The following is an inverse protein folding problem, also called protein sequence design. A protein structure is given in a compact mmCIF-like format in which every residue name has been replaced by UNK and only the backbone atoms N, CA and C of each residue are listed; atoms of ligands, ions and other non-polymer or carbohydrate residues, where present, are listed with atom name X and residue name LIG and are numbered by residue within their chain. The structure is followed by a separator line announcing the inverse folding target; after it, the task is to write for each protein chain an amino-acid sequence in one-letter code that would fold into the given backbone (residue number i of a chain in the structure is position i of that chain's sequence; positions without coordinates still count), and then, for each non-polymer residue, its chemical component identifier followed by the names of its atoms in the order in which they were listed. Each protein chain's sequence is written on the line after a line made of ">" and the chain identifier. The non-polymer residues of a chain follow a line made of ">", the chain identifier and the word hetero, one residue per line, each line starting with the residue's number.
data_IF_358855053159
#
_entry.id   IF_358855053159
#
_cell.length_a   1.000
_cell.length_b   1.000
_cell.length_c   1.000
_cell.angle_alpha   90.00
_cell.angle_beta   90.00
_cell.angle_gamma   90.00
#
_symmetry.space_group_name_H-M   'P 1'
#
loop_
_entity.id
_entity.type
_entity.pdbx_description
1 polymer ?
#
# COMPACT_ATOMS: atom_id res chain seq x y z
N UNK A 1 10.49 3.35 -3.37
CA UNK A 1 9.91 3.68 -1.86
C UNK A 1 10.08 2.87 -0.87
N UNK A 2 10.01 3.80 0.43
CA UNK A 2 10.38 2.65 1.82
C UNK A 2 9.00 2.22 2.45
N UNK A 3 9.09 0.54 2.99
CA UNK A 3 8.02 0.41 3.46
C UNK A 3 7.61 0.81 4.88
N UNK A 4 8.56 1.85 5.38
CA UNK A 4 8.71 2.74 6.71
C UNK A 4 7.55 3.14 6.43
N UNK A 5 7.62 4.05 5.38
CA UNK A 5 6.64 5.03 4.96
C UNK A 5 5.25 4.84 5.23
N UNK A 6 5.02 3.61 4.74
CA UNK A 6 3.68 2.97 4.71
C UNK A 6 2.93 3.06 6.28
N UNK A 7 3.98 2.15 6.92
CA UNK A 7 4.14 2.04 8.49
C UNK A 7 3.47 3.12 9.29
N UNK A 8 4.12 4.47 8.57
CA UNK A 8 4.04 5.56 9.57
C UNK A 8 3.04 6.20 9.02
N UNK A 9 1.68 6.00 8.08
CA UNK A 9 0.86 6.86 7.41
C UNK A 9 -0.04 6.71 9.09
N UNK A 10 -0.89 7.76 9.12
CA UNK A 10 -1.35 8.16 10.34
C UNK A 10 -2.82 8.82 10.04
N UNK A 11 -3.26 8.72 8.98
CA UNK A 11 -5.02 8.91 8.57
C UNK A 11 -5.28 8.41 7.46
N UNK A 12 -6.38 8.38 6.84
CA UNK A 12 -7.08 7.84 5.44
C UNK A 12 -6.18 8.69 4.04
N UNK A 13 -6.26 9.80 4.31
CA UNK A 13 -5.30 10.33 3.72
C UNK A 13 -3.93 10.05 3.47
N UNK A 14 -2.82 10.43 4.57
CA UNK A 14 -1.54 9.78 4.55
C UNK A 14 -1.48 8.19 3.64
N UNK A 15 -2.62 7.20 4.13
CA UNK A 15 -2.82 6.02 3.73
C UNK A 15 -2.55 6.05 1.78
N UNK A 16 -3.64 6.64 1.75
CA UNK A 16 -3.94 7.05 0.07
C UNK A 16 -2.92 7.37 -0.49
N UNK A 17 -2.14 8.62 0.21
CA UNK A 17 -1.13 9.06 -0.62
C UNK A 17 0.04 8.06 -0.73
N UNK A 18 0.27 7.19 0.32
CA UNK A 18 1.15 6.04 0.31
C UNK A 18 0.70 5.22 -0.90
N UNK A 19 -0.41 4.60 -0.83
CA UNK A 19 -0.95 3.72 -2.04
C UNK A 19 -0.42 4.27 -3.73
N UNK A 20 -1.25 5.62 -3.51
CA UNK A 20 -1.11 5.90 -5.05
C UNK A 20 0.32 6.15 -5.22
N UNK A 21 1.27 6.08 -4.57
CA UNK A 21 2.99 6.45 -4.75
C UNK A 21 3.28 4.83 -4.79
N UNK A 22 3.05 4.37 -4.13
CA UNK A 22 3.12 2.48 -4.40
C UNK A 22 3.02 2.02 -5.82
N UNK A 23 2.04 2.25 -6.30
CA UNK A 23 1.30 1.78 -7.44
C UNK A 23 1.99 2.26 -8.75
N UNK A 24 2.30 3.20 -8.51
CA UNK A 24 3.53 4.15 -9.61
C UNK A 24 4.74 3.68 -9.34
N UNK A 25 5.36 3.84 -8.13
CA UNK A 25 6.69 2.91 -8.05
C UNK A 25 6.93 1.59 -8.45
N UNK A 26 5.77 0.56 -8.59
CA UNK A 26 5.82 -0.72 -8.15
C UNK A 26 5.97 -0.82 -9.87
N UNK A 27 5.28 -0.28 -10.57
CA UNK A 27 5.10 -0.53 -12.50
C UNK A 27 6.41 -0.31 -12.65
N UNK A 28 7.48 0.65 -12.12
CA UNK A 28 8.97 0.89 -12.62
C UNK A 28 10.07 -0.09 -11.90
N UNK A 29 9.51 -1.36 -11.24
CA UNK A 29 10.31 -2.16 -10.27
C UNK A 29 10.00 -3.67 -10.91
N UNK A 30 11.52 -4.61 -10.66
CA UNK A 30 10.70 -6.09 -10.79
C UNK A 30 10.95 -6.60 -9.65
N UNK A 31 9.76 -6.86 -8.97
CA UNK A 31 9.84 -7.36 -7.83
C UNK A 31 9.68 -8.81 -7.55
N UNK A 32 10.06 -9.38 -6.68
CA UNK A 32 10.01 -10.74 -6.51
C UNK A 32 8.20 -11.26 -5.89
N UNK A 33 7.66 -12.09 -5.91
CA UNK A 33 6.50 -12.88 -5.47
C UNK A 33 6.10 -12.08 -4.05
N UNK A 34 7.33 -12.81 -3.45
CA UNK A 34 7.70 -12.71 -1.76
C UNK A 34 7.39 -11.17 -1.16
N UNK A 35 8.22 -10.00 -2.40
CA UNK A 35 8.33 -8.61 -1.89
C UNK A 35 7.02 -7.97 -1.99
N UNK A 36 6.38 -8.23 -3.47
CA UNK A 36 4.98 -8.21 -3.36
C UNK A 36 4.20 -8.29 -2.23
N UNK A 37 4.08 -9.67 -1.85
CA UNK A 37 3.22 -9.86 -0.74
C UNK A 37 3.56 -9.01 0.81
N UNK A 38 4.77 -8.88 0.86
CA UNK A 38 4.95 -8.34 1.96
C UNK A 38 4.67 -6.71 1.66
N UNK A 39 4.52 -5.90 0.86
CA UNK A 39 3.80 -4.45 0.43
C UNK A 39 2.12 -5.09 0.95
N UNK A 40 1.74 -5.95 0.43
CA UNK A 40 0.09 -6.36 0.04
C UNK A 40 0.11 -6.43 1.83
N UNK A 41 0.64 -6.88 2.26
CA UNK A 41 0.18 -7.12 4.02
C UNK A 41 0.34 -5.80 4.35
N UNK A 42 1.24 -5.15 4.73
CA UNK A 42 1.10 -3.59 4.86
C UNK A 42 -0.09 -2.53 4.56
N UNK A 43 -0.43 -2.73 2.92
CA UNK A 43 -1.51 -2.16 2.64
C UNK A 43 -2.91 -2.67 3.35
N UNK A 44 -2.97 -3.57 3.22
CA UNK A 44 -4.20 -4.55 3.93
C UNK A 44 -4.56 -4.18 5.44
N UNK A 45 -2.81 -4.14 6.22
CA UNK A 45 -2.87 -3.19 7.55
C UNK A 45 -3.82 -1.77 7.64
N UNK A 46 -2.97 -1.14 6.37
CA UNK A 46 -3.22 0.01 6.60
C UNK A 46 -5.25 0.62 6.27
N UNK A 47 -5.53 -0.36 5.32
CA UNK A 47 -7.16 -0.36 5.11
C UNK A 47 -7.74 -0.94 6.01
N UNK A 48 -7.52 -2.01 6.95
CA UNK A 48 -7.93 -2.27 8.21
C UNK A 48 -8.28 -1.51 9.02
N UNK A 49 -7.07 -0.94 9.58
CA UNK A 49 -6.91 0.33 10.21
C UNK A 49 -7.65 1.76 10.31
N UNK A 50 -7.48 2.17 8.89
CA UNK A 50 -8.50 3.34 8.18
C UNK A 50 -9.36 2.94 7.89
N UNK A 51 -10.19 1.72 7.63
CA UNK A 51 -11.30 1.17 6.92
C UNK A 51 -11.21 1.65 5.18
N UNK A 52 -10.03 1.60 4.65
CA UNK A 52 -10.13 1.51 3.19
C UNK A 52 -10.16 0.67 2.15
N UNK A 53 -10.72 -0.92 3.12
CA UNK A 53 -10.28 -2.22 2.52
C UNK A 53 -11.48 -1.71 0.68
N UNK A 54 -12.06 -1.28 0.68
CA UNK A 54 -12.94 -1.71 -0.70
C UNK A 54 -12.17 -0.56 -1.50
N UNK A 55 -12.06 0.74 -1.14
CA UNK A 55 -10.93 1.88 -2.14
C UNK A 55 -9.55 0.94 -2.57
N UNK A 56 -9.08 0.40 -1.52
CA UNK A 56 -7.79 -0.33 -2.09
C UNK A 56 -7.99 -1.66 -2.72
N UNK A 57 -8.92 -2.30 -2.43
CA UNK A 57 -9.35 -3.41 -3.57
C UNK A 57 -9.92 -2.91 -4.80
N UNK A 58 -10.51 -2.15 -5.23
CA UNK A 58 -11.04 -1.18 -6.48
C UNK A 58 -9.98 -0.84 -7.18
N UNK A 59 -8.37 -0.56 -6.20
CA UNK A 59 -7.54 0.37 -7.15
C UNK A 59 -6.30 -0.62 -7.66
N UNK A 60 -6.94 -1.89 -6.84
CA UNK A 60 -5.88 -2.91 -7.14
C UNK A 60 -4.36 -2.85 -6.21
N UNK A 61 -4.70 -1.99 -5.34
CA UNK A 61 -3.48 -2.41 -3.74
C UNK A 61 -3.69 -3.45 -3.57
N UNK A 62 -4.48 -3.99 -3.03
CA UNK A 62 -4.80 -5.64 -2.04
C UNK A 62 -5.89 -6.31 -3.10
#
# INVERSE_FOLDING_TARGET
>A
MDIKKVKQAKSQEEARECAIEWKHWVGTQNLSYGELHKWQWEFEFLADKFNLYEEFHENGII
#
